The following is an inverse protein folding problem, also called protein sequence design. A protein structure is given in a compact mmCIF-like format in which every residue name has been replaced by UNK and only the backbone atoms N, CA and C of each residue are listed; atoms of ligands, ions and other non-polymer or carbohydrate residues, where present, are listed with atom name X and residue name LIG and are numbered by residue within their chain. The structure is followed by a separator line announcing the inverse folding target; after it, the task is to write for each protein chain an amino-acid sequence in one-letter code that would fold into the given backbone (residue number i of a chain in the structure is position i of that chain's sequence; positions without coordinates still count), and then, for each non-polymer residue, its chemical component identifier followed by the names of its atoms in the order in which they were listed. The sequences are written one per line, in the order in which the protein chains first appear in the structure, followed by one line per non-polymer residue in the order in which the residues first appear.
data_IF_525305516400
#
_entry.id   IF_525305516400
#
_cell.length_a   1.000
_cell.length_b   1.000
_cell.length_c   1.000
_cell.angle_alpha   90.00
_cell.angle_beta   90.00
_cell.angle_gamma   90.00
#
_symmetry.space_group_name_H-M   'P 1'
#
loop_
_entity.id
_entity.type
_entity.pdbx_description
1 polymer ?
#
# COMPACT_ATOMS: atom_id res chain seq x y z
N UNK A 1 -31.50 -46.58 53.21
CA UNK A 1 -30.52 -46.30 51.83
C UNK A 1 -31.37 -44.90 51.35
N UNK A 2 -30.62 -44.10 51.81
CA UNK A 2 -31.13 -43.02 51.28
C UNK A 2 -29.91 -42.07 50.52
N UNK A 3 -29.83 -42.10 49.28
CA UNK A 3 -29.03 -41.08 48.29
C UNK A 3 -29.25 -40.23 48.16
N UNK A 4 -27.87 -38.69 48.58
CA UNK A 4 -28.59 -37.80 48.31
C UNK A 4 -27.60 -37.21 47.43
N UNK A 5 -27.99 -36.67 46.30
CA UNK A 5 -27.56 -35.93 45.26
C UNK A 5 -26.80 -34.78 45.38
N UNK A 6 -25.07 -34.95 45.19
CA UNK A 6 -24.04 -34.06 44.95
C UNK A 6 -24.47 -32.76 44.33
N UNK A 7 -24.68 -31.70 44.76
CA UNK A 7 -24.23 -30.18 44.36
C UNK A 7 -23.59 -29.67 42.94
N UNK A 8 -24.17 -29.50 41.65
CA UNK A 8 -23.66 -28.82 41.16
C UNK A 8 -23.00 -27.45 41.33
N UNK A 9 -21.48 -27.23 40.26
CA UNK A 9 -20.86 -26.48 40.27
C UNK A 9 -21.43 -25.53 39.43
N UNK A 10 -21.70 -24.77 39.73
CA UNK A 10 -22.77 -23.65 38.38
C UNK A 10 -21.24 -22.76 37.87
N UNK A 11 -21.32 -22.66 36.59
CA UNK A 11 -20.19 -21.76 36.06
C UNK A 11 -20.13 -21.00 35.75
N UNK A 12 -18.89 -20.16 36.25
CA UNK A 12 -18.81 -18.76 36.46
C UNK A 12 -19.05 -18.18 35.18
N UNK A 13 -19.95 -16.95 35.87
CA UNK A 13 -20.76 -15.98 35.17
C UNK A 13 -19.81 -15.07 34.50
N UNK A 14 -19.50 -15.43 33.21
CA UNK A 14 -18.54 -14.29 32.28
C UNK A 14 -19.26 -13.50 31.46
N UNK A 15 -21.04 -13.41 32.03
CA UNK A 15 -21.83 -12.35 31.62
C UNK A 15 -21.90 -11.66 31.83
N UNK A 16 -21.53 -10.98 33.50
CA UNK A 16 -21.49 -10.21 34.62
C UNK A 16 -20.69 -8.89 33.97
N UNK A 17 -19.85 -9.48 33.11
CA UNK A 17 -18.89 -8.40 32.91
C UNK A 17 -19.30 -7.42 31.76
N UNK A 18 -20.55 -7.96 31.18
CA UNK A 18 -20.82 -7.43 29.77
C UNK A 18 -22.16 -6.52 30.03
N UNK A 19 -22.60 -6.30 31.06
CA UNK A 19 -24.22 -6.37 31.53
C UNK A 19 -24.01 -4.46 31.20
N UNK A 20 -24.36 -4.08 30.35
CA UNK A 20 -24.70 -2.49 30.03
C UNK A 20 -23.87 -1.79 29.21
N UNK A 21 -22.62 -2.79 28.34
CA UNK A 21 -22.01 -2.26 26.90
C UNK A 21 -23.29 -2.62 26.34
N UNK A 22 -23.67 -1.39 25.28
CA UNK A 22 -23.83 -1.48 24.25
C UNK A 22 -22.89 -1.47 23.22
N UNK A 23 -22.75 -3.17 22.33
CA UNK A 23 -21.85 -3.87 21.76
C UNK A 23 -22.11 -2.53 20.20
N UNK A 24 -20.64 -1.44 20.40
CA UNK A 24 -20.36 -0.56 19.45
C UNK A 24 -20.40 -1.34 18.03
N UNK A 25 -21.07 -0.81 16.96
CA UNK A 25 -21.03 -1.80 15.57
C UNK A 25 -19.85 -1.95 14.97
N UNK A 26 -19.57 -3.01 14.33
CA UNK A 26 -17.99 -3.21 13.54
C UNK A 26 -17.35 -2.05 12.70
N UNK A 27 -18.04 -1.52 12.31
CA UNK A 27 -17.69 -0.57 12.01
C UNK A 27 -16.64 0.72 12.93
N UNK A 28 -16.95 0.71 13.88
CA UNK A 28 -16.83 1.51 14.87
C UNK A 28 -15.36 0.92 15.61
N UNK A 29 -15.28 -0.43 16.06
CA UNK A 29 -14.08 -0.98 15.93
C UNK A 29 -12.87 -0.76 14.89
N UNK A 30 -13.15 -1.18 13.82
CA UNK A 30 -12.40 -0.99 12.53
C UNK A 30 -12.15 0.37 12.49
N UNK A 31 -12.69 1.80 12.92
CA UNK A 31 -12.21 3.04 12.90
C UNK A 31 -11.70 3.15 13.73
N UNK A 32 -11.82 2.57 14.92
CA UNK A 32 -11.23 2.83 16.35
C UNK A 32 -9.83 2.47 15.91
N UNK A 33 -9.48 1.29 15.40
CA UNK A 33 -8.00 0.78 14.90
C UNK A 33 -7.74 1.69 13.47
N UNK A 34 -8.59 1.68 12.42
CA UNK A 34 -8.13 2.99 11.93
C UNK A 34 -7.28 4.16 12.10
N UNK A 35 -8.54 4.66 13.84
CA UNK A 35 -8.06 5.86 14.10
C UNK A 35 -6.10 5.63 14.83
N UNK A 36 -6.16 4.77 15.47
CA UNK A 36 -4.69 4.22 15.60
C UNK A 36 -3.50 4.08 14.77
N UNK A 37 -4.19 3.60 13.43
CA UNK A 37 -2.78 3.87 12.14
C UNK A 37 -2.55 5.01 11.95
N UNK A 38 -3.75 5.58 11.67
CA UNK A 38 -4.03 7.51 11.57
C UNK A 38 -2.69 7.86 12.27
N UNK A 39 -3.13 7.87 13.62
CA UNK A 39 -2.41 8.47 14.63
C UNK A 39 -0.27 8.14 14.64
N UNK A 40 -0.62 6.43 14.19
CA UNK A 40 0.66 6.22 14.26
C UNK A 40 1.55 6.64 12.89
N UNK A 41 1.17 7.20 12.14
CA UNK A 41 1.15 7.59 10.82
C UNK A 41 1.64 8.95 10.76
N UNK A 42 0.64 9.96 11.82
CA UNK A 42 0.87 11.16 12.20
C UNK A 42 2.66 10.93 12.67
N UNK A 43 2.99 10.40 14.04
CA UNK A 43 3.85 10.15 14.76
C UNK A 43 4.86 10.42 14.18
N UNK A 44 5.38 8.92 12.97
CA UNK A 44 6.22 8.48 12.13
C UNK A 44 6.46 10.00 10.89
N UNK A 45 5.49 10.73 10.40
CA UNK A 45 5.74 11.61 9.72
C UNK A 45 5.97 12.95 10.31
N UNK A 46 5.31 13.76 11.08
CA UNK A 46 6.10 14.46 12.76
C UNK A 46 7.42 14.43 12.27
N UNK A 47 7.63 13.14 13.23
CA UNK A 47 9.31 12.84 13.34
C UNK A 47 10.01 13.16 12.67
N UNK A 48 10.01 12.53 11.22
CA UNK A 48 10.20 12.25 10.46
C UNK A 48 10.59 14.23 9.63
N UNK A 49 9.76 14.98 9.64
CA UNK A 49 9.51 16.42 9.37
C UNK A 49 10.48 17.08 10.10
N UNK A 50 10.32 17.13 11.80
CA UNK A 50 11.06 17.78 12.52
C UNK A 50 12.36 16.98 12.63
N UNK A 51 12.93 16.31 11.75
CA UNK A 51 14.50 15.81 11.84
C UNK A 51 15.37 16.54 11.33
N UNK A 52 16.43 16.52 11.40
CA UNK A 52 17.38 16.81 10.93
C UNK A 52 17.38 16.08 9.55
N UNK A 53 16.63 14.74 9.20
CA UNK A 53 16.84 14.11 7.94
C UNK A 53 16.06 14.37 6.77
N UNK A 54 14.96 15.38 7.15
CA UNK A 54 14.07 16.30 6.21
C UNK A 54 15.08 17.10 5.14
N UNK A 55 15.78 16.03 4.90
CA UNK A 55 16.56 16.86 3.45
C UNK A 55 16.60 15.89 1.74
N UNK A 56 16.65 16.77 0.84
CA UNK A 56 16.82 16.07 -0.28
C UNK A 56 18.14 15.26 -0.37
N UNK A 57 18.05 13.36 -0.93
CA UNK A 57 19.31 12.60 -0.94
C UNK A 57 19.57 13.39 -1.75
N UNK A 58 20.98 12.91 -1.94
CA UNK A 58 22.08 13.27 -2.51
C UNK A 58 22.01 12.02 -4.07
N UNK A 59 22.08 12.93 -5.27
CA UNK A 59 22.18 11.90 -6.26
C UNK A 59 24.08 11.33 -6.61
N UNK A 60 24.49 11.48 -5.84
CA UNK A 60 25.84 10.72 -6.13
C UNK A 60 26.64 11.34 -7.66
N UNK A 61 27.60 10.90 -7.86
CA UNK A 61 28.12 11.39 -9.20
C UNK A 61 28.13 10.85 -10.81
N UNK A 62 26.69 10.20 -10.58
CA UNK A 62 27.06 9.64 -11.87
C UNK A 62 25.27 10.54 -12.12
N UNK A 63 25.83 11.07 -13.21
CA UNK A 63 24.45 11.69 -14.07
C UNK A 63 23.25 11.00 -14.49
N UNK A 64 22.64 11.72 -14.11
CA UNK A 64 21.18 11.03 -14.34
C UNK A 64 20.75 11.06 -16.00
N UNK A 65 20.44 10.43 -17.01
CA UNK A 65 20.29 10.38 -18.00
C UNK A 65 18.95 11.48 -18.07
N UNK A 66 19.26 12.58 -19.41
CA UNK A 66 18.36 13.60 -19.66
C UNK A 66 16.89 13.19 -20.28
N UNK A 67 16.88 11.94 -20.66
CA UNK A 67 15.40 10.81 -21.21
C UNK A 67 14.95 10.31 -19.74
N UNK A 68 15.25 9.78 -18.57
CA UNK A 68 14.96 9.48 -17.39
C UNK A 68 14.31 10.28 -16.91
N UNK A 69 15.10 12.03 -16.77
CA UNK A 69 14.66 13.19 -16.30
C UNK A 69 13.45 13.75 -16.76
N UNK A 70 13.23 13.29 -18.03
CA UNK A 70 12.14 13.78 -18.62
C UNK A 70 11.13 13.23 -18.58
N UNK A 71 11.30 11.72 -18.18
CA UNK A 71 10.06 10.84 -18.47
C UNK A 71 9.65 11.31 -16.34
N UNK A 72 10.50 11.41 -15.61
CA UNK A 72 10.46 11.50 -14.45
C UNK A 72 9.07 12.74 -14.10
N UNK A 73 9.67 14.04 -14.73
CA UNK A 73 8.69 14.92 -14.45
C UNK A 73 7.81 15.23 -15.43
N UNK A 74 7.40 13.77 -16.30
CA UNK A 74 5.84 13.88 -17.18
C UNK A 74 5.35 13.52 -16.19
N UNK A 75 5.94 12.27 -15.39
CA UNK A 75 5.05 11.35 -14.14
C UNK A 75 4.75 12.49 -13.31
N UNK A 76 5.96 13.35 -12.65
CA UNK A 76 5.44 13.95 -11.57
C UNK A 76 4.40 15.42 -11.61
N UNK A 77 4.41 15.86 -12.97
CA UNK A 77 3.35 16.90 -13.59
C UNK A 77 1.91 15.96 -13.68
N UNK A 78 2.29 15.15 -14.69
CA UNK A 78 1.21 14.48 -15.06
C UNK A 78 0.09 13.61 -14.26
N UNK A 79 0.69 13.14 -13.03
CA UNK A 79 0.17 12.77 -11.51
C UNK A 79 -0.19 14.01 -10.72
N UNK A 80 0.43 15.24 -10.95
CA UNK A 80 0.02 15.94 -9.94
C UNK A 80 -1.29 16.81 -10.20
N UNK A 81 -1.37 17.12 -11.58
CA UNK A 81 -2.47 17.15 -12.52
C UNK A 81 -3.69 16.76 -12.53
N UNK A 82 -3.42 15.47 -12.53
CA UNK A 82 -4.61 14.10 -12.18
C UNK A 82 -4.94 14.85 -10.94
N UNK A 83 -3.86 14.89 -9.91
CA UNK A 83 -4.37 14.32 -8.75
C UNK A 83 -5.29 15.85 -8.20
N UNK A 84 -4.76 16.77 -8.72
CA UNK A 84 -5.90 17.78 -8.48
C UNK A 84 -7.17 18.26 -9.28
N UNK A 85 -6.61 17.31 -10.67
CA UNK A 85 -8.15 17.46 -11.07
C UNK A 85 -9.30 16.23 -10.54
N UNK A 86 -8.84 15.19 -9.94
CA UNK A 86 -9.64 14.34 -9.32
C UNK A 86 -10.21 15.07 -7.98
N UNK A 87 -9.42 15.68 -7.20
CA UNK A 87 -9.64 16.25 -5.47
C UNK A 87 -10.78 16.80 -5.92
N UNK A 88 -10.61 17.96 -7.38
CA UNK A 88 -11.36 18.79 -7.54
C UNK A 88 -12.42 18.50 -7.90
N UNK A 89 -12.66 17.32 -8.69
CA UNK A 89 -14.07 16.57 -9.19
C UNK A 89 -14.64 15.69 -7.81
N UNK A 90 -13.51 15.65 -6.99
CA UNK A 90 -14.23 14.87 -5.42
C UNK A 90 -15.20 15.89 -4.45
N UNK A 91 -14.72 17.05 -4.59
CA UNK A 91 -15.13 18.39 -3.95
C UNK A 91 -16.41 18.53 -4.54
N UNK A 92 -16.37 18.66 -6.16
CA UNK A 92 -17.61 19.19 -6.95
C UNK A 92 -18.29 18.43 -6.40
N UNK A 93 -18.43 17.08 -6.38
CA UNK A 93 -19.46 16.22 -6.44
C UNK A 93 -20.05 16.20 -5.08
N UNK A 94 -19.31 16.27 -4.18
CA UNK A 94 -19.32 16.51 -2.60
C UNK A 94 -20.31 17.63 -2.08
N UNK A 95 -20.06 18.39 -2.91
CA UNK A 95 -21.35 20.49 -2.96
C UNK A 95 -22.18 19.85 -3.48
N UNK A 96 -22.33 19.14 -5.12
CA UNK A 96 -23.01 18.58 -5.41
C UNK A 96 -24.52 18.00 -5.08
N UNK A 97 -23.68 17.07 -4.39
CA UNK A 97 -24.65 15.52 -3.79
C UNK A 97 -24.85 15.70 -2.06
N UNK A 98 -24.02 16.82 -1.49
CA UNK A 98 -24.13 17.20 -0.03
C UNK A 98 -23.40 15.70 0.55
N UNK A 99 -22.87 14.69 -0.34
CA UNK A 99 -22.61 13.07 0.81
C UNK A 99 -21.44 13.08 0.01
N UNK A 100 -20.30 12.53 1.13
CA UNK A 100 -18.89 12.44 0.53
C UNK A 100 -18.75 11.06 -0.30
N UNK A 101 -18.38 11.08 -1.26
CA UNK A 101 -18.40 10.39 -2.32
C UNK A 101 -17.61 8.50 -2.02
N UNK A 102 -18.58 7.27 -2.23
CA UNK A 102 -17.52 6.31 -2.06
C UNK A 102 -15.61 6.20 -2.79
N UNK A 103 -15.78 6.91 -4.06
CA UNK A 103 -14.42 7.14 -4.39
C UNK A 103 -13.45 7.31 -3.79
N UNK A 104 -13.85 8.53 -3.23
CA UNK A 104 -13.21 9.81 -1.98
C UNK A 104 -12.82 9.10 -1.03
N UNK A 105 -13.64 8.13 0.00
CA UNK A 105 -13.42 7.39 0.99
C UNK A 105 -12.22 6.30 0.34
N UNK A 106 -12.38 5.29 -0.32
CA UNK A 106 -11.58 4.51 -1.20
C UNK A 106 -10.15 5.28 -1.06
N UNK A 107 -10.50 6.48 -1.61
CA UNK A 107 -8.34 7.23 -1.79
C UNK A 107 -8.25 7.71 -0.85
N UNK A 108 -8.46 8.54 -0.23
CA UNK A 108 -8.25 8.65 1.06
C UNK A 108 -7.55 7.53 1.83
N UNK A 109 -8.55 6.06 2.21
CA UNK A 109 -8.12 5.14 3.17
C UNK A 109 -6.98 5.16 2.57
N UNK A 110 -6.84 4.33 1.12
CA UNK A 110 -5.06 4.47 1.00
C UNK A 110 -4.20 4.75 0.82
N UNK A 111 -4.04 6.11 0.35
CA UNK A 111 -3.39 7.40 0.98
C UNK A 111 -3.01 7.05 2.57
N UNK A 112 -3.61 6.76 3.68
CA UNK A 112 -3.69 6.73 5.06
C UNK A 112 -2.76 5.23 5.29
N UNK A 113 -2.72 4.47 3.89
CA UNK A 113 -2.55 3.11 3.90
C UNK A 113 -0.92 2.68 3.49
N UNK A 114 -0.66 4.24 2.53
CA UNK A 114 0.08 4.37 1.61
C UNK A 114 1.64 4.64 2.58
N UNK A 115 2.02 4.95 3.81
CA UNK A 115 3.00 5.31 4.44
C UNK A 115 4.12 4.24 4.55
N UNK A 116 3.34 2.65 4.38
CA UNK A 116 3.84 1.62 4.81
C UNK A 116 4.41 0.52 3.47
N UNK A 117 4.95 2.15 2.50
CA UNK A 117 5.50 1.49 1.23
C UNK A 117 6.52 1.36 1.16
N UNK A 118 7.31 2.34 2.24
CA UNK A 118 8.69 2.21 2.69
C UNK A 118 9.28 0.90 3.30
N UNK A 119 8.60 0.43 3.85
CA UNK A 119 8.72 -1.41 4.35
C UNK A 119 9.03 -2.31 3.59
N UNK A 120 9.43 -2.07 2.22
CA UNK A 120 10.11 -3.05 1.23
C UNK A 120 11.52 -2.90 1.39
N UNK A 121 12.00 -1.73 1.85
CA UNK A 121 13.36 -2.13 2.41
C UNK A 121 13.73 -1.91 3.87
N UNK A 122 12.36 -2.20 4.69
CA UNK A 122 12.34 -2.30 6.21
C UNK A 122 13.62 -3.45 7.06
N UNK A 123 13.79 -4.46 6.70
CA UNK A 123 15.03 -5.24 6.69
C UNK A 123 16.35 -5.08 5.80
N UNK A 124 15.97 -4.68 5.04
CA UNK A 124 17.82 -4.75 4.25
C UNK A 124 17.39 -4.13 2.88
N UNK A 125 17.94 -3.42 2.07
CA UNK A 125 17.88 -2.78 0.65
C UNK A 125 17.49 -3.51 0.16
N UNK A 126 16.60 -3.27 -0.63
CA UNK A 126 15.81 -4.48 -1.76
C UNK A 126 15.30 -3.76 -3.02
N UNK A 127 15.48 -2.23 -2.98
CA UNK A 127 14.55 -1.68 -3.88
C UNK A 127 15.07 0.02 -3.83
N UNK A 128 15.31 0.97 -5.45
CA UNK A 128 15.88 1.94 -5.10
C UNK A 128 15.13 2.75 -5.98
N UNK A 129 14.56 3.80 -5.55
CA UNK A 129 13.54 5.17 -6.62
C UNK A 129 15.20 6.00 -7.20
N UNK A 130 14.76 6.60 -8.25
CA UNK A 130 15.61 7.06 -8.77
C UNK A 130 15.88 8.47 -8.68
N UNK A 131 16.99 8.82 -7.66
CA UNK A 131 17.29 10.40 -6.93
C UNK A 131 16.30 11.56 -7.28
N UNK A 132 16.56 11.54 -8.96
CA UNK A 132 15.65 12.70 -10.00
C UNK A 132 14.26 13.12 -9.62
N UNK A 133 13.73 12.46 -8.60
CA UNK A 133 12.67 12.61 -7.92
C UNK A 133 12.76 13.60 -7.40
N UNK A 134 11.37 14.30 -6.98
CA UNK A 134 11.01 15.23 -6.12
C UNK A 134 11.20 14.44 -4.18
N UNK A 135 11.74 14.56 -3.54
CA UNK A 135 12.31 13.58 -2.64
C UNK A 135 12.77 14.41 -1.28
N UNK A 136 12.86 14.58 -0.33
CA UNK A 136 12.80 14.72 0.94
C UNK A 136 13.48 13.85 2.10
N UNK A 137 14.36 12.93 1.33
CA UNK A 137 14.50 11.68 2.20
C UNK A 137 13.76 10.62 2.22
N UNK A 138 13.54 9.69 3.50
CA UNK A 138 12.50 8.98 4.12
C UNK A 138 11.96 8.58 5.69
N UNK A 139 10.64 8.86 5.44
CA UNK A 139 10.35 8.06 6.56
C UNK A 139 10.33 6.90 7.50
N UNK A 140 11.03 6.19 6.10
CA UNK A 140 11.30 4.58 6.97
C UNK A 140 11.97 3.89 8.12
N UNK A 141 12.93 4.98 8.80
CA UNK A 141 14.24 4.97 10.18
C UNK A 141 13.25 5.83 10.79
N UNK A 142 11.75 6.14 10.95
CA UNK A 142 10.70 6.79 12.38
C UNK A 142 10.16 5.09 12.34
N UNK A 143 9.92 4.44 11.25
CA UNK A 143 8.61 3.79 11.86
C UNK A 143 9.64 2.32 13.02
N UNK A 144 9.30 2.44 14.18
CA UNK A 144 9.43 1.47 15.04
C UNK A 144 9.88 -0.27 14.78
N UNK A 145 10.73 -0.74 14.75
CA UNK A 145 11.35 -2.12 14.04
C UNK A 145 11.77 -2.10 13.09
N UNK A 146 12.28 -0.77 12.47
CA UNK A 146 13.38 -0.41 11.63
C UNK A 146 14.64 -0.99 11.57
N UNK A 147 15.48 -1.37 10.66
CA UNK A 147 16.76 -1.82 11.36
C UNK A 147 17.13 -0.55 10.46
N UNK A 148 18.62 -0.31 11.24
CA UNK A 148 19.58 1.02 10.60
C UNK A 148 20.17 -0.26 10.07
N UNK A 149 20.08 0.92 8.95
CA UNK A 149 21.47 0.26 7.73
C UNK A 149 22.29 1.83 7.00
N UNK A 150 22.29 2.73 7.43
CA UNK A 150 22.64 3.90 7.29
C UNK A 150 22.10 4.53 6.03
N UNK A 151 22.70 4.85 4.90
CA UNK A 151 21.77 5.76 3.53
C UNK A 151 20.75 4.87 3.40
N UNK A 152 19.58 5.69 2.94
CA UNK A 152 17.88 4.79 2.87
C UNK A 152 17.70 5.27 1.20
N UNK A 153 17.21 4.63 1.07
CA UNK A 153 16.13 4.89 -0.44
C UNK A 153 15.29 6.33 0.05
N UNK A 154 15.30 7.13 -0.58
CA UNK A 154 14.70 8.24 -0.98
C UNK A 154 13.31 8.43 -1.23
N UNK A 155 12.04 8.82 -0.95
CA UNK A 155 10.81 8.62 -1.00
C UNK A 155 10.13 9.75 -2.31
N UNK A 156 9.63 9.18 -3.49
CA UNK A 156 9.17 10.20 -4.35
C UNK A 156 8.06 10.26 -4.55
N UNK A 157 7.70 11.81 -3.45
CA UNK A 157 7.24 12.08 -2.69
C UNK A 157 5.53 12.55 -3.93
N UNK A 158 5.80 13.64 -4.80
CA UNK A 158 4.98 13.76 -5.51
C UNK A 158 4.43 12.88 -6.13
N UNK A 159 5.20 11.80 -6.65
CA UNK A 159 4.82 10.61 -7.58
C UNK A 159 3.73 9.67 -6.60
N UNK A 160 4.54 9.36 -5.19
CA UNK A 160 3.88 8.46 -4.61
C UNK A 160 2.66 9.28 -4.16
N UNK A 161 2.45 10.25 -3.78
CA UNK A 161 0.77 11.05 -3.00
C UNK A 161 -0.03 10.69 -5.03
N UNK A 162 0.64 10.98 -5.60
CA UNK A 162 0.02 11.05 -6.83
C UNK A 162 -0.34 9.95 -7.55
N UNK A 163 0.08 9.04 -7.55
CA UNK A 163 -0.23 7.26 -7.82
C UNK A 163 -1.39 6.90 -7.04
N UNK A 164 -1.18 6.92 -5.65
CA UNK A 164 -2.38 6.60 -4.92
C UNK A 164 -3.79 7.32 -4.97
N UNK A 165 -3.48 8.75 -5.39
CA UNK A 165 -4.61 9.42 -5.77
C UNK A 165 -5.33 9.08 -7.05
N UNK A 166 -4.55 8.84 -8.21
CA UNK A 166 -4.83 8.64 -9.49
C UNK A 166 -5.09 7.51 -10.11
N UNK A 167 -3.60 6.61 -9.49
CA UNK A 167 -3.78 5.28 -10.59
C UNK A 167 -4.92 4.10 -9.78
N UNK A 168 -4.75 4.65 -8.64
CA UNK A 168 -6.04 3.32 -8.11
C UNK A 168 -7.82 3.84 -8.42
N UNK A 169 -7.98 4.81 -8.58
CA UNK A 169 -9.02 5.17 -9.11
C UNK A 169 -9.39 4.86 -10.44
N UNK A 170 -8.55 4.95 -11.13
CA UNK A 170 -8.49 5.19 -12.28
C UNK A 170 -8.51 3.44 -12.93
N UNK A 171 -7.76 2.78 -11.91
CA UNK A 171 -8.10 1.19 -12.51
C UNK A 171 -9.26 0.62 -11.81
N UNK A 172 -9.84 1.09 -10.53
CA UNK A 172 -11.12 0.28 -10.62
C UNK A 172 -12.55 1.03 -11.08
N UNK A 173 -12.05 1.89 -11.92
CA UNK A 173 -13.29 2.67 -12.58
C UNK A 173 -12.97 1.57 -14.43
N UNK A 174 -11.55 1.33 -14.75
CA UNK A 174 -11.58 0.41 -15.39
C UNK A 174 -12.22 -0.93 -15.66
N UNK A 175 -11.93 -1.75 -14.48
CA UNK A 175 -12.23 -2.50 -13.67
C UNK A 175 -13.83 -3.02 -13.87
N UNK A 176 -14.58 -1.82 -13.61
CA UNK A 176 -15.87 -2.32 -13.60
C UNK A 176 -16.49 -2.37 -15.08
N UNK A 177 -15.98 -2.20 -15.78
CA UNK A 177 -16.36 -1.71 -17.41
C UNK A 177 -15.62 -3.03 -17.79
N UNK A 178 -14.92 -3.40 -17.05
CA UNK A 178 -13.66 -5.04 -17.65
C UNK A 178 -14.48 -5.92 -17.29
N UNK A 179 -15.10 -6.17 -16.03
CA UNK A 179 -15.97 -7.17 -15.37
C UNK A 179 -17.75 -7.75 -15.94
N UNK A 180 -18.11 -6.09 -16.59
CA UNK A 180 -19.26 -6.09 -17.08
C UNK A 180 -18.96 -6.96 -18.60
N UNK A 181 -17.77 -6.31 -19.32
CA UNK A 181 -17.38 -7.36 -20.33
C UNK A 181 -16.99 -8.53 -20.68
N UNK A 182 -16.40 -8.99 -19.73
CA UNK A 182 -15.64 -10.84 -19.14
C UNK A 182 -17.41 -11.29 -19.34
N UNK A 183 -18.13 -10.59 -17.95
CA UNK A 183 -19.45 -11.70 -17.51
C UNK A 183 -20.42 -11.62 -19.55
N UNK A 184 -19.88 -10.45 -19.97
CA UNK A 184 -20.82 -10.29 -21.39
C UNK A 184 -20.70 -11.53 -22.19
N UNK A 185 -18.92 -11.56 -22.19
CA UNK A 185 -18.20 -12.78 -23.13
C UNK A 185 -18.37 -14.42 -22.62
N UNK A 186 -18.86 -14.30 -21.26
CA UNK A 186 -18.28 -15.35 -20.80
C UNK A 186 -19.20 -15.84 -19.98
N UNK A 187 -20.68 -15.84 -20.20
CA UNK A 187 -21.50 -15.95 -19.09
C UNK A 187 -21.58 -17.29 -18.03
N UNK A 188 -20.91 -18.02 -18.71
CA UNK A 188 -20.55 -19.31 -17.69
C UNK A 188 -19.90 -19.14 -16.39
N UNK A 189 -18.74 -18.29 -16.69
CA UNK A 189 -17.76 -17.74 -15.52
C UNK A 189 -18.54 -18.07 -14.29
N UNK A 190 -17.90 -18.75 -13.37
CA UNK A 190 -18.39 -18.44 -11.77
C UNK A 190 -17.73 -17.31 -11.40
N UNK A 191 -18.36 -16.78 -10.10
CA UNK A 191 -17.28 -15.93 -9.50
C UNK A 191 -16.16 -16.09 -8.79
N UNK A 192 -15.44 -17.46 -8.31
CA UNK A 192 -13.97 -17.83 -8.64
C UNK A 192 -13.21 -18.00 -10.02
N UNK A 193 -14.02 -18.10 -10.91
CA UNK A 193 -13.15 -17.80 -12.04
C UNK A 193 -12.80 -16.45 -12.52
N UNK A 194 -13.76 -15.42 -12.17
CA UNK A 194 -13.57 -14.08 -12.30
C UNK A 194 -12.69 -13.47 -11.66
N UNK A 195 -12.47 -13.88 -10.43
CA UNK A 195 -11.22 -13.64 -9.18
C UNK A 195 -10.18 -13.90 -9.94
N UNK A 196 -9.99 -15.22 -10.10
CA UNK A 196 -8.51 -15.76 -10.66
C UNK A 196 -8.07 -15.10 -12.27
N UNK A 197 -9.02 -15.23 -13.00
CA UNK A 197 -8.82 -13.85 -14.33
C UNK A 197 -8.51 -12.92 -13.88
N UNK A 198 -9.11 -11.69 -12.77
CA UNK A 198 -8.37 -10.47 -12.65
C UNK A 198 -7.03 -10.68 -11.76
N UNK A 199 -6.87 -11.37 -10.89
CA UNK A 199 -5.72 -11.84 -10.06
C UNK A 199 -4.25 -12.02 -11.59
N UNK A 200 -4.76 -12.92 -12.26
CA UNK A 200 -4.09 -13.57 -13.63
C UNK A 200 -3.73 -11.63 -14.80
N UNK A 201 -4.88 -11.56 -14.26
CA UNK A 201 -4.78 -10.13 -15.73
C UNK A 201 -3.75 -8.69 -15.04
N UNK A 202 -4.32 -8.56 -13.48
CA UNK A 202 -3.51 -7.69 -12.43
C UNK A 202 -1.88 -7.81 -12.67
N UNK A 203 -2.03 -9.12 -11.93
CA UNK A 203 -0.35 -9.48 -11.86
C UNK A 203 0.51 -9.21 -13.86
N UNK A 204 -0.29 -9.41 -14.92
CA UNK A 204 0.54 -9.42 -15.78
C UNK A 204 0.33 -7.98 -15.79
N UNK A 205 -0.50 -6.77 -15.57
CA UNK A 205 -0.32 -5.57 -16.00
C UNK A 205 0.83 -5.23 -15.27
N UNK A 206 0.83 -5.36 -14.10
CA UNK A 206 2.12 -5.23 -12.86
C UNK A 206 3.22 -5.04 -13.57
N UNK A 207 3.72 -6.48 -13.89
CA UNK A 207 4.84 -6.72 -14.27
C UNK A 207 5.52 -6.26 -15.73
N UNK A 208 4.02 -5.96 -16.40
CA UNK A 208 4.31 -5.26 -17.79
C UNK A 208 4.40 -3.69 -17.29
N UNK A 209 3.63 -3.09 -16.29
CA UNK A 209 4.33 -1.64 -16.27
C UNK A 209 5.31 -1.44 -15.23
N UNK A 210 5.74 -2.46 -14.74
CA UNK A 210 7.13 -2.12 -13.88
C UNK A 210 8.27 -2.75 -14.84
N UNK A 211 7.92 -2.89 -15.37
CA UNK A 211 9.16 -3.43 -16.71
C UNK A 211 9.39 -2.30 -17.43
N UNK A 212 8.13 -1.22 -17.79
CA UNK A 212 8.41 -0.30 -18.49
C UNK A 212 8.70 1.08 -17.42
N UNK A 213 8.97 1.13 -16.44
CA UNK A 213 9.03 1.66 -15.46
C UNK A 213 10.80 1.50 -15.13
N UNK A 214 10.76 0.21 -15.25
CA UNK A 214 12.80 0.43 -15.31
C UNK A 214 13.37 0.44 -16.29
N UNK A 215 12.72 0.60 -17.41
CA UNK A 215 13.26 0.81 -18.71
C UNK A 215 13.59 2.04 -19.25
N UNK A 216 12.62 2.98 -18.43
CA UNK A 216 12.99 4.23 -18.09
C UNK A 216 13.93 5.01 -17.25
N UNK A 217 14.25 3.74 -16.56
CA UNK A 217 14.99 4.12 -15.46
C UNK A 217 14.24 4.68 -14.15
N UNK A 218 13.17 4.87 -13.97
CA UNK A 218 12.23 4.95 -12.45
C UNK A 218 12.67 4.96 -11.30
N UNK A 219 12.77 4.03 -11.08
CA UNK A 219 13.36 2.54 -10.21
C UNK A 219 13.69 1.21 -10.73
N UNK A 220 14.04 0.84 -9.55
CA UNK A 220 14.85 -0.46 -9.80
C UNK A 220 14.90 -1.56 -8.53
N UNK A 221 14.49 -2.57 -8.78
CA UNK A 221 14.89 -3.67 -7.76
C UNK A 221 16.47 -4.52 -7.90
N UNK A 222 17.31 -4.14 -6.71
CA UNK A 222 18.28 -3.85 -6.26
C UNK A 222 18.76 -5.35 -5.75
N UNK A 223 17.72 -5.90 -5.46
CA UNK A 223 18.10 -7.38 -4.84
C UNK A 223 16.73 -8.40 -4.36
N UNK A 224 17.17 -9.58 -5.69
CA UNK A 224 15.57 -10.09 -5.82
C UNK A 224 16.43 -11.99 -4.83
N UNK A 225 15.13 -12.88 -5.35
CA UNK A 225 15.25 -14.46 -5.49
C UNK A 225 15.52 -14.70 -6.83
N UNK A 226 17.22 -15.46 -7.35
CA UNK A 226 16.73 -15.51 -8.36
C UNK A 226 15.73 -16.43 -9.25
N UNK A 227 15.07 -17.39 -8.33
CA UNK A 227 14.59 -18.60 -8.95
C UNK A 227 12.90 -17.78 -9.10
N UNK A 228 12.78 -16.43 -8.21
CA UNK A 228 11.66 -15.97 -8.15
C UNK A 228 11.31 -14.51 -9.01
N UNK A 229 12.13 -14.54 -9.70
CA UNK A 229 12.56 -13.00 -10.50
C UNK A 229 12.43 -13.04 -11.80
N UNK A 230 12.08 -12.28 -12.65
CA UNK A 230 11.83 -12.11 -14.16
C UNK A 230 13.49 -11.33 -14.12
N UNK A 231 14.28 -11.74 -14.96
CA UNK A 231 15.67 -11.07 -15.53
C UNK A 231 16.24 -10.54 -14.77
N UNK A 232 16.63 -12.06 -13.37
CA UNK A 232 17.45 -12.00 -12.43
C UNK A 232 19.03 -11.51 -12.83
N UNK A 233 19.31 -10.36 -12.03
CA UNK A 233 20.53 -10.55 -12.41
C UNK A 233 21.29 -9.04 -13.18
N UNK A 234 19.98 -8.73 -13.52
CA UNK A 234 20.16 -7.32 -14.42
C UNK A 234 19.82 -6.23 -13.59
N UNK A 235 19.89 -5.13 -14.20
CA UNK A 235 19.23 -3.53 -13.98
C UNK A 235 17.55 -4.14 -13.90
N UNK A 236 16.64 -4.68 -14.97
CA UNK A 236 15.44 -4.40 -15.31
C UNK A 236 14.63 -5.87 -14.37
N UNK A 237 15.73 -6.48 -13.80
CA UNK A 237 14.83 -8.06 -12.52
C UNK A 237 13.96 -7.64 -11.56
N UNK A 238 13.10 -7.94 -11.47
CA UNK A 238 11.73 -7.98 -11.17
C UNK A 238 11.20 -9.28 -10.32
N UNK A 239 10.69 -9.19 -8.93
CA UNK A 239 10.17 -10.09 -8.21
C UNK A 239 8.87 -10.61 -8.42
N UNK A 240 8.80 -11.51 -9.30
CA UNK A 240 7.34 -12.12 -9.93
C UNK A 240 6.68 -12.48 -7.79
N UNK A 241 7.07 -12.84 -7.26
CA UNK A 241 6.12 -12.68 -5.93
C UNK A 241 5.79 -11.07 -5.50
N UNK A 242 6.21 -9.86 -6.02
CA UNK A 242 5.90 -8.71 -5.82
C UNK A 242 4.33 -8.39 -6.75
N UNK A 243 4.60 -9.04 -8.29
CA UNK A 243 4.09 -8.85 -9.13
C UNK A 243 2.71 -9.30 -8.61
N UNK A 244 2.76 -10.93 -8.19
CA UNK A 244 1.45 -11.93 -7.89
C UNK A 244 0.81 -11.12 -6.56
N UNK A 245 1.44 -10.65 -5.43
CA UNK A 245 1.07 -10.56 -4.19
C UNK A 245 0.06 -8.73 -4.05
N UNK A 246 1.70 -8.44 -5.08
CA UNK A 246 0.99 -6.78 -4.64
C UNK A 246 0.08 -6.78 -5.84
N UNK A 247 0.70 -6.44 -7.26
CA UNK A 247 -0.40 -6.55 -7.95
C UNK A 247 -1.64 -7.11 -8.43
N UNK A 248 -1.51 -8.65 -8.18
CA UNK A 248 -2.84 -9.22 -8.09
C UNK A 248 -3.16 -9.30 -6.79
N UNK A 249 -2.95 -10.46 -6.13
CA UNK A 249 -3.81 -10.29 -4.38
C UNK A 249 -4.18 -9.25 -4.15
N UNK A 250 -3.38 -7.69 -3.48
CA UNK A 250 -3.73 -7.12 -3.05
C UNK A 250 -4.84 -5.88 -4.23
N UNK A 251 -4.10 -6.05 -4.76
CA UNK A 251 -5.42 -5.03 -5.97
C UNK A 251 -6.91 -5.65 -6.21
N UNK A 252 -6.71 -6.91 -6.38
CA UNK A 252 -7.87 -7.69 -6.44
C UNK A 252 -8.83 -7.35 -5.30
N UNK A 253 -8.34 -7.74 -3.89
CA UNK A 253 -8.68 -7.53 -2.74
C UNK A 253 -9.22 -6.38 -2.45
N UNK A 254 -8.73 -5.14 -2.64
CA UNK A 254 -9.00 -3.44 -2.66
C UNK A 254 -10.41 -3.47 -3.93
N UNK A 255 -9.57 -3.25 -4.93
CA UNK A 255 -10.63 -3.14 -6.06
C UNK A 255 -12.21 -4.59 -5.53
N UNK A 256 -12.50 -5.63 -4.70
CA UNK A 256 -13.28 -6.54 -4.30
C UNK A 256 -13.97 -6.14 -3.25
N UNK A 257 -13.27 -5.17 -2.84
CA UNK A 257 -14.13 -4.31 -1.32
C UNK A 257 -15.47 -3.18 -1.63
N UNK A 258 -14.69 -2.05 -3.15
CA UNK A 258 -15.16 -1.04 -3.55
C UNK A 258 -15.89 -1.68 -4.64
N UNK A 259 -16.02 -2.81 -5.80
CA UNK A 259 -17.03 -3.60 -6.77
C UNK A 259 -18.17 -4.54 -5.43
N UNK A 260 -17.94 -5.03 -5.16
CA UNK A 260 -18.98 -5.95 -3.93
C UNK A 260 -19.35 -4.73 -3.24
N UNK A 261 -19.84 -3.65 -3.53
CA UNK A 261 -20.78 -2.54 -2.79
C UNK A 261 -22.65 -2.98 -2.68
N UNK A 262 -22.99 -2.85 -1.84
CA UNK A 262 -24.50 -2.54 -1.89
C UNK A 262 -24.97 -1.89 -3.22
N UNK A 263 -26.47 -1.83 -3.63
CA UNK A 263 -27.18 -0.70 -4.31
C UNK A 263 -27.13 0.53 -3.30
N UNK A 264 -26.85 0.71 -2.21
CA UNK A 264 -26.78 1.74 -1.56
C UNK A 264 -25.51 2.42 -1.38
N UNK A 265 -24.41 2.04 -2.00
CA UNK A 265 -23.16 2.58 -1.99
C UNK A 265 -22.16 1.98 -1.03
N UNK A 266 -22.94 1.22 -0.23
CA UNK A 266 -22.40 0.62 1.28
C UNK A 266 -21.36 -0.65 1.08
N UNK A 267 -20.20 -0.47 1.31
CA UNK A 267 -19.08 -1.02 1.47
C UNK A 267 -19.19 -2.46 2.67
N UNK A 268 -18.27 -3.46 2.83
CA UNK A 268 -18.57 -4.74 3.54
C UNK A 268 -17.95 -4.10 5.03
N UNK A 269 -16.49 -3.23 4.84
CA UNK A 269 -16.37 -2.24 6.19
C UNK A 269 -17.71 -0.99 6.61
N UNK A 270 -18.75 -0.83 6.18
CA UNK A 270 -19.64 -0.27 6.55
C UNK A 270 -21.02 -1.09 6.75
N UNK A 271 -20.39 -2.09 7.60
CA UNK A 271 -21.56 -2.92 8.42
C UNK A 271 -21.91 -2.40 9.98
N UNK A 272 -22.93 -1.91 9.88
CA UNK A 272 -23.83 -1.40 11.42
C UNK A 272 -23.31 0.06 11.27
N UNK A 273 -23.21 0.80 10.00
CA UNK A 273 -23.33 2.44 9.81
C UNK A 273 -24.59 2.47 10.14
N UNK A 274 -25.58 1.92 10.18
CA UNK A 274 -27.04 1.81 10.26
C UNK A 274 -27.67 2.46 11.64
N UNK A 275 -26.15 1.96 12.76
CA UNK A 275 -26.48 2.43 14.35
C UNK A 275 -26.17 3.59 14.38
N UNK A 276 -25.23 4.46 13.49
CA UNK A 276 -24.91 5.84 13.73
C UNK A 276 -25.58 6.78 13.64
N UNK A 277 -26.34 7.17 14.65
CA UNK A 277 -27.15 8.01 14.39
C UNK A 277 -26.76 9.92 14.24
N UNK A 278 -25.18 9.88 13.79
CA UNK A 278 -24.55 11.11 13.35
C UNK A 278 -24.30 11.08 12.18
N UNK A 279 -25.08 11.95 11.08
CA UNK A 279 -24.57 11.83 9.94
C UNK A 279 -23.76 12.18 9.48
N UNK A 280 -23.16 13.40 10.32
CA UNK A 280 -21.78 14.63 10.01
C UNK A 280 -20.28 13.46 10.10
N UNK A 281 -20.22 12.53 10.96
CA UNK A 281 -19.00 12.22 11.45
C UNK A 281 -19.09 10.25 10.37
N UNK A 282 -19.79 10.06 9.42
CA UNK A 282 -20.24 8.93 8.85
C UNK A 282 -19.45 8.77 7.93
N UNK A 283 -19.36 9.90 6.84
CA UNK A 283 -18.20 9.66 6.19
C UNK A 283 -16.52 9.27 6.60
N UNK A 284 -15.99 10.11 8.02
CA UNK A 284 -14.65 9.87 8.86
C UNK A 284 -15.01 9.09 9.27
N UNK A 285 -15.62 8.29 9.74
CA UNK A 285 -15.78 6.88 10.57
C UNK A 285 -15.59 5.84 9.13
N UNK A 286 -16.10 5.66 7.84
CA UNK A 286 -16.36 5.57 7.04
C UNK A 286 -14.64 5.16 6.08
N UNK A 287 -13.78 6.36 6.54
CA UNK A 287 -12.51 6.32 5.94
C UNK A 287 -11.50 5.44 6.68
N UNK A 288 -11.86 6.06 8.19
CA UNK A 288 -11.37 5.48 9.47
C UNK A 288 -11.16 3.69 9.23
N UNK A 289 -12.38 3.48 9.06
CA UNK A 289 -13.01 2.16 9.08
C UNK A 289 -11.92 1.48 7.74
N UNK A 290 -12.02 2.07 6.40
CA UNK A 290 -11.39 1.17 5.59
C UNK A 290 -10.14 1.38 5.63
N UNK A 291 -9.49 2.50 6.12
CA UNK A 291 -7.79 2.80 6.57
C UNK A 291 -7.62 1.81 7.28
N UNK A 292 -7.89 1.00 8.09
CA UNK A 292 -7.70 0.19 8.93
C UNK A 292 -7.54 -1.38 8.18
N UNK A 293 -8.86 -1.54 7.37
CA UNK A 293 -8.65 -2.66 6.48
C UNK A 293 -6.89 -2.64 5.43
N UNK A 294 -7.40 -1.48 4.79
CA UNK A 294 -6.14 -1.29 3.93
C UNK A 294 -4.31 -1.21 4.25
N UNK A 295 -4.19 -0.86 5.81
CA UNK A 295 -2.98 -0.95 6.29
C UNK A 295 -2.95 -2.10 7.08
N UNK A 296 -3.87 -3.25 7.38
CA UNK A 296 -3.89 -4.71 8.03
C UNK A 296 -3.57 -5.34 6.46
N UNK A 297 -3.77 -5.17 5.05
CA UNK A 297 -3.35 -5.78 4.18
C UNK A 297 -2.20 -5.31 3.79
N UNK A 298 -1.47 -4.12 3.92
CA UNK A 298 -0.38 -3.74 3.56
C UNK A 298 0.51 -4.32 4.87
N UNK A 299 0.37 -4.28 6.06
CA UNK A 299 1.15 -5.10 7.20
C UNK A 299 1.21 -6.32 6.48
N UNK A 300 0.50 -6.97 6.62
CA UNK A 300 0.54 -8.61 6.14
C UNK A 300 1.64 -8.92 4.64
N UNK A 301 1.15 -8.11 3.77
CA UNK A 301 1.96 -7.87 2.39
C UNK A 301 3.72 -7.52 2.91
N UNK A 302 3.67 -6.52 3.36
CA UNK A 302 5.02 -5.72 3.87
C UNK A 302 5.96 -7.44 4.93
N UNK A 303 5.20 -7.44 5.34
CA UNK A 303 6.17 -9.04 6.40
C UNK A 303 5.93 -9.93 5.74
N UNK A 304 5.22 -10.37 4.35
CA UNK A 304 5.46 -11.42 3.88
C UNK A 304 6.95 -11.39 3.10
N UNK A 305 6.83 -10.21 2.51
CA UNK A 305 7.75 -9.64 1.63
C UNK A 305 9.26 -9.61 1.92
N UNK A 306 9.12 -8.85 3.59
CA UNK A 306 10.41 -8.99 4.03
C UNK A 306 11.02 -10.23 4.51
N UNK A 307 9.75 -11.32 4.80
CA UNK A 307 10.04 -12.80 5.36
C UNK A 307 10.80 -13.08 4.01
N UNK A 308 10.50 -13.15 2.58
CA UNK A 308 11.03 -13.81 1.05
C UNK A 308 12.08 -13.15 1.35
N UNK A 309 12.21 -11.75 1.10
CA UNK A 309 13.30 -10.98 0.74
C UNK A 309 14.72 -11.19 1.76
N UNK A 310 14.77 -12.13 2.46
CA UNK A 310 15.76 -11.89 3.17
C UNK A 310 16.71 -13.07 2.59
N UNK A 311 15.65 -14.23 1.94
CA UNK A 311 16.71 -15.10 0.89
C UNK A 311 16.83 -14.53 -0.63
N UNK A 312 16.74 -13.33 -0.75
CA UNK A 312 16.97 -12.62 -1.86
C UNK A 312 18.67 -12.79 -1.77
N UNK A 313 19.22 -13.33 -3.25
CA UNK A 313 20.35 -13.45 -3.17
C UNK A 313 21.35 -12.92 -4.37
N UNK A 314 20.60 -12.33 -5.38
CA UNK A 314 21.06 -11.86 -6.43
C UNK A 314 20.34 -10.86 -6.53
N UNK A 315 21.90 -9.60 -7.06
CA UNK A 315 21.99 -8.04 -7.31
C UNK A 315 22.13 -7.96 -8.70
N UNK A 316 22.28 -6.70 -9.48
CA UNK A 316 22.83 -6.67 -10.78
C UNK A 316 24.33 -6.37 -10.54
N UNK A 317 24.85 -6.66 -11.53
CA UNK A 317 26.37 -6.18 -11.36
C UNK A 317 26.74 -4.79 -10.93
N UNK A 318 27.85 -5.03 -9.47
CA UNK A 318 28.06 -3.46 -9.26
C UNK A 318 28.27 -2.72 -9.90
N UNK A 319 28.68 -2.66 -10.90
CA UNK A 319 29.49 -1.46 -11.97
C UNK A 319 27.91 -0.70 -12.86
N UNK A 320 26.98 -1.48 -12.85
CA UNK A 320 25.93 -1.49 -13.90
C UNK A 320 24.81 -0.28 -12.41
N UNK A 321 24.89 -0.63 -11.32
CA UNK A 321 23.98 0.31 -10.39
C UNK A 321 24.22 1.71 -10.21
N UNK A 322 23.72 2.78 -10.88
CA UNK A 322 24.22 4.12 -10.85
C UNK A 322 23.95 4.85 -8.97
N UNK A 323 24.69 5.42 -9.05
CA UNK A 323 24.65 6.40 -7.77
C UNK A 323 23.32 7.05 -7.47
N UNK A 324 22.39 7.10 -8.35
CA UNK A 324 20.93 8.03 -8.36
C UNK A 324 20.14 7.16 -8.02
N UNK A 325 20.53 5.66 -7.80
CA UNK A 325 19.49 4.38 -7.57
C UNK A 325 19.82 4.03 -6.40
N UNK A 326 21.41 3.89 -5.73
CA UNK A 326 22.13 3.01 -4.86
C UNK A 326 22.03 4.03 -3.70
N UNK A 327 21.68 5.24 -3.88
CA UNK A 327 21.50 6.44 -2.38
C UNK A 327 22.70 5.83 -1.54
N UNK A 328 24.06 5.20 -1.46
CA UNK A 328 24.54 4.59 -0.54
C UNK A 328 24.44 3.42 0.66
N UNK A 329 23.54 2.93 -0.38
CA UNK A 329 22.66 1.89 1.14
C UNK A 329 23.73 0.48 0.54
N UNK A 330 23.77 0.25 1.95
CA UNK A 330 25.18 -1.08 2.46
C UNK A 330 24.17 -2.21 1.44
N UNK A 331 25.66 -2.49 1.24
CA UNK A 331 25.38 -3.72 0.49
C UNK A 331 25.12 -3.93 -0.82
N UNK A 332 24.73 -2.72 -1.48
CA UNK A 332 24.13 -2.39 -3.28
C UNK A 332 25.49 -2.30 -3.82
N UNK A 333 25.77 -2.96 -4.99
CA UNK A 333 26.75 -2.09 -5.89
C UNK A 333 28.44 -2.47 -4.86
N UNK A 334 29.20 -1.26 -5.26
CA UNK A 334 30.60 -1.30 -3.98
C UNK A 334 29.67 -0.72 -2.94
N UNK A 335 29.31 -0.93 -2.40
CA UNK A 335 28.74 0.17 -1.08
C UNK A 335 29.26 -1.16 0.06
N UNK A 336 29.43 -0.60 1.05
CA UNK A 336 30.17 -1.73 2.08
C UNK A 336 28.95 -2.32 2.91
N UNK A 337 28.85 -3.87 3.44
CA UNK A 337 27.98 -4.38 3.98
C UNK A 337 27.41 -3.87 5.03
N UNK A 338 25.91 -4.46 5.00
CA UNK A 338 25.14 -3.76 6.02
C UNK A 338 25.77 -4.06 7.47
N UNK A 339 25.73 -3.57 8.26
CA UNK A 339 26.12 -3.12 9.61
C UNK A 339 25.60 -4.47 10.25
N UNK A 340 26.00 -5.01 11.04
CA UNK A 340 25.85 -6.19 12.16
C UNK A 340 24.22 -5.22 12.71
N UNK A 341 22.88 -6.35 13.19
CA UNK A 341 22.33 -5.63 14.35
C UNK A 341 23.16 -5.57 15.62
N UNK A 342 22.83 -4.78 16.22
CA UNK A 342 23.65 -4.33 17.24
C UNK A 342 23.09 -4.91 18.68
#
# INVERSE_FOLDING_TARGET
MTADPKTGTEPENFDRLWTGAKDSPPIVWLARLGAVFVVFQMYVYLRWIFSDKFTPAPNGPDEIPGSTMAWIRFWEIGCLVLGVGLFWFIIRKMRREREFPTLGVFVLAWLLAAWQDVGVNAVRPVFGYNGGFFNMGTWGEFIPGWVEKGAENPQPIIYFLASYIVLTPLAIMGIDKLIETVRKRFPRINRAGVIVFMIALFTFLCITLEQFFHRIGAWHYLRVNADWAVFSGTMHQFPLYEGVFFGGVVTVLSIGIYCFRDNNGLMITDKGIERLGNTRWVPVVRILALTAVFNLIMMVFMLGFNFINQHADTQPPADDIPSYVHHNMCGIGHNPPCPLPA
#
